data_IF_306437856766
#
_entry.id   IF_306437856766
#
_cell.length_a   1.000
_cell.length_b   1.000
_cell.length_c   1.000
_cell.angle_alpha   90.00
_cell.angle_beta   90.00
_cell.angle_gamma   90.00
#
_symmetry.space_group_name_H-M   'P 1'
#
loop_
_entity.id
_entity.type
_entity.pdbx_description
1 polymer ?
#
# COMPACT_ATOMS: atom_id res chain seq x y z
N UNK A 1 -11.42 23.64 15.07
CA UNK A 1 -10.96 23.43 13.97
C UNK A 1 -10.91 22.33 13.62
N UNK A 2 -11.88 22.30 12.60
CA UNK A 2 -12.02 20.66 11.83
C UNK A 2 -10.64 19.78 11.40
N UNK A 3 -10.72 18.75 11.53
CA UNK A 3 -9.56 18.40 11.22
C UNK A 3 -9.73 17.65 9.51
N UNK A 4 -8.11 17.91 8.79
CA UNK A 4 -8.49 18.13 7.65
C UNK A 4 -8.54 16.53 7.13
N UNK A 5 -9.06 15.53 7.52
CA UNK A 5 -9.09 14.27 7.68
C UNK A 5 -10.46 14.03 7.51
N UNK A 6 -11.14 15.48 8.50
CA UNK A 6 -12.89 14.72 8.32
C UNK A 6 -13.65 15.76 7.72
N UNK A 7 -13.01 16.53 7.18
CA UNK A 7 -13.04 17.08 5.35
C UNK A 7 -13.32 16.24 4.38
N UNK A 8 -12.12 15.42 4.17
CA UNK A 8 -12.10 14.35 3.14
C UNK A 8 -12.95 12.94 3.36
N UNK A 9 -13.40 12.68 4.59
CA UNK A 9 -14.40 11.49 4.91
C UNK A 9 -15.77 12.24 3.95
N UNK A 10 -15.95 13.31 3.93
CA UNK A 10 -17.26 14.07 3.71
C UNK A 10 -17.61 13.87 2.45
N UNK A 11 -16.58 13.60 0.95
CA UNK A 11 -16.52 13.76 -0.01
C UNK A 11 -16.46 12.37 -0.88
N UNK A 12 -15.22 11.59 0.42
CA UNK A 12 -14.82 10.20 -0.30
C UNK A 12 -15.49 9.22 0.14
N UNK A 13 -16.00 8.59 -1.33
CA UNK A 13 -16.77 7.45 -1.46
C UNK A 13 -15.87 6.28 -1.16
N UNK A 14 -15.82 5.54 0.31
CA UNK A 14 -14.48 4.76 0.06
C UNK A 14 -15.23 3.28 -0.45
N UNK A 15 -16.11 3.37 -0.50
CA UNK A 15 -17.17 1.78 -0.86
C UNK A 15 -17.12 1.91 -2.32
N UNK A 16 -17.08 2.86 -3.03
CA UNK A 16 -16.97 3.05 -4.70
C UNK A 16 -15.88 3.95 -5.14
N UNK A 17 -14.62 3.57 -4.94
CA UNK A 17 -13.65 4.30 -5.43
C UNK A 17 -13.68 4.37 -6.72
N UNK A 18 -13.25 5.88 -7.21
CA UNK A 18 -12.90 5.87 -8.95
C UNK A 18 -10.76 5.64 -9.38
N UNK A 19 -11.08 4.04 -9.66
CA UNK A 19 -9.49 4.01 -10.13
C UNK A 19 -9.38 5.06 -11.28
N UNK A 20 -10.07 6.10 -12.07
CA UNK A 20 -9.63 7.06 -12.66
C UNK A 20 -9.01 8.15 -12.51
N UNK A 21 -9.71 8.26 -11.25
CA UNK A 21 -9.74 9.63 -10.11
C UNK A 21 -7.57 9.23 -10.00
N UNK A 22 -7.36 10.95 -9.85
CA UNK A 22 -6.09 11.30 -9.32
C UNK A 22 -6.41 11.38 -7.59
N UNK A 23 -5.60 11.15 -7.04
CA UNK A 23 -5.60 10.96 -5.71
C UNK A 23 -4.70 11.80 -4.63
N UNK A 24 -4.70 12.12 -4.18
CA UNK A 24 -3.77 12.89 -3.14
C UNK A 24 -3.17 12.08 -2.27
N UNK A 25 -1.91 12.33 -1.81
CA UNK A 25 -1.04 11.13 -0.58
C UNK A 25 -2.09 11.23 0.55
N UNK A 26 -2.78 12.16 0.72
CA UNK A 26 -3.84 12.27 2.08
C UNK A 26 -4.70 11.36 1.99
N UNK A 27 -5.35 11.53 1.17
CA UNK A 27 -6.54 10.62 0.47
C UNK A 27 -6.28 9.30 0.51
N UNK A 28 -4.98 8.87 -0.16
CA UNK A 28 -4.25 7.50 -0.21
C UNK A 28 -4.34 6.89 0.91
N UNK A 29 -3.73 7.89 2.48
CA UNK A 29 -3.34 7.21 3.42
C UNK A 29 -4.86 6.92 4.11
N UNK A 30 -5.99 7.62 3.86
CA UNK A 30 -7.56 7.51 4.50
C UNK A 30 -7.58 6.08 3.88
N UNK A 31 -7.44 6.36 2.64
CA UNK A 31 -7.63 5.05 1.96
C UNK A 31 -7.33 3.19 2.62
N UNK A 32 -6.01 3.86 2.58
CA UNK A 32 -5.07 2.76 3.05
C UNK A 32 -5.85 2.56 4.17
N UNK A 33 -5.67 3.34 5.39
CA UNK A 33 -6.17 3.05 6.54
C UNK A 33 -7.05 2.09 6.69
N UNK A 34 -8.06 2.16 6.10
CA UNK A 34 -9.66 1.94 5.96
C UNK A 34 -9.48 0.61 5.30
N UNK A 35 -8.58 -0.12 4.66
CA UNK A 35 -8.45 -1.27 4.25
C UNK A 35 -7.77 -2.43 4.77
N UNK A 36 -7.28 -1.84 6.05
CA UNK A 36 -6.12 -2.93 7.09
C UNK A 36 -7.13 -3.17 7.74
N UNK A 37 -8.88 -2.60 7.78
CA UNK A 37 -10.03 -3.81 8.87
C UNK A 37 -10.56 -4.44 7.78
N UNK A 38 -10.64 -3.92 6.42
CA UNK A 38 -11.86 -4.45 5.08
C UNK A 38 -11.14 -4.79 3.88
N UNK A 39 -11.66 -5.41 2.97
CA UNK A 39 -11.40 -5.66 1.65
C UNK A 39 -13.05 -4.83 1.13
N UNK A 40 -12.34 -4.36 -0.10
CA UNK A 40 -12.75 -3.71 -1.05
C UNK A 40 -13.43 -4.95 -2.43
N UNK A 41 -14.45 -4.61 -3.23
CA UNK A 41 -14.91 -5.62 -4.37
C UNK A 41 -14.61 -4.91 -5.19
N UNK A 42 -13.52 -5.35 -6.10
CA UNK A 42 -13.92 -4.57 -7.20
C UNK A 42 -13.90 -5.37 -8.39
N UNK A 43 -14.46 -5.03 -9.56
CA UNK A 43 -14.82 -6.52 -10.75
C UNK A 43 -14.76 -7.67 -9.70
N UNK A 44 -15.47 -8.52 -8.87
CA UNK A 44 -15.78 -9.44 -8.76
C UNK A 44 -14.57 -9.89 -7.25
N UNK A 45 -13.60 -8.79 -7.62
CA UNK A 45 -12.28 -9.07 -7.03
C UNK A 45 -12.00 -8.55 -5.64
N UNK A 46 -11.96 -9.20 -3.86
CA UNK A 46 -11.82 -8.63 -2.83
C UNK A 46 -10.48 -8.39 -3.23
N UNK A 47 -10.10 -6.65 -2.93
CA UNK A 47 -8.78 -5.82 -2.85
C UNK A 47 -8.58 -5.46 -1.94
N UNK A 48 -7.14 -6.01 -0.76
CA UNK A 48 -6.69 -5.53 0.29
C UNK A 48 -5.68 -4.38 0.37
N UNK A 49 -5.20 -4.05 -0.74
CA UNK A 49 -4.11 -3.04 -1.13
C UNK A 49 -4.20 -2.09 -2.27
N UNK A 50 -3.86 -0.93 -2.50
CA UNK A 50 -3.77 -0.30 -3.41
C UNK A 50 -1.89 0.34 -3.71
N UNK A 51 -1.61 0.77 -4.74
CA UNK A 51 -0.25 1.34 -5.09
C UNK A 51 -0.68 2.46 -5.68
N UNK A 52 0.06 3.81 -5.29
CA UNK A 52 -0.45 4.89 -5.99
C UNK A 52 0.51 5.09 -6.94
N UNK A 53 0.28 5.24 -8.21
CA UNK A 53 0.76 5.37 -9.55
C UNK A 53 1.79 6.72 -9.62
N UNK A 54 2.32 6.91 -10.64
CA UNK A 54 2.70 7.99 -11.11
C UNK A 54 1.67 9.23 -11.09
N UNK A 55 0.82 9.10 -11.85
CA UNK A 55 -0.70 9.99 -11.60
C UNK A 55 -1.51 10.25 -10.93
N UNK A 56 -1.49 9.20 -9.65
CA UNK A 56 -2.10 9.34 -8.51
C UNK A 56 -2.78 8.72 -8.64
N UNK A 57 -2.84 7.95 -9.86
CA UNK A 57 -4.14 7.11 -9.83
C UNK A 57 -4.19 5.94 -8.52
N UNK A 58 -4.80 4.90 -8.21
CA UNK A 58 -5.29 3.77 -7.49
C UNK A 58 -4.86 2.49 -8.35
N UNK A 59 -3.96 1.56 -8.19
CA UNK A 59 -4.01 0.57 -8.89
C UNK A 59 -4.13 -0.44 -7.90
N UNK A 60 -5.46 -0.94 -7.86
CA UNK A 60 -5.71 -2.31 -6.96
C UNK A 60 -4.71 -3.57 -7.05
N UNK A 61 -4.90 -4.11 -6.01
CA UNK A 61 -3.48 -4.74 -5.33
C UNK A 61 -4.84 -6.29 -4.82
N UNK A 62 -4.88 -7.35 -5.19
CA UNK A 62 -5.62 -8.32 -4.80
C UNK A 62 -4.51 -9.20 -3.48
N UNK A 63 -5.50 -10.28 -3.08
CA UNK A 63 -4.69 -10.82 -2.70
C UNK A 63 -4.06 -11.61 -2.62
N UNK A 64 -2.58 -11.43 -1.98
CA UNK A 64 -1.41 -12.42 -2.29
C UNK A 64 -1.66 -13.88 -1.93
N UNK A 65 -1.50 -14.87 -2.96
CA UNK A 65 -1.67 -16.49 -2.32
C UNK A 65 -0.35 -17.07 -1.52
N UNK A 66 -0.93 -17.55 -0.71
CA UNK A 66 0.07 -18.24 0.34
C UNK A 66 1.89 -18.09 0.25
N UNK A 67 1.44 -19.12 -0.95
CA UNK A 67 2.59 -19.69 -1.71
C UNK A 67 3.51 -18.30 -1.81
N UNK A 68 3.02 -17.51 -2.41
CA UNK A 68 4.04 -16.17 -2.64
C UNK A 68 4.66 -15.72 -1.36
N UNK A 69 3.17 -15.03 -0.40
CA UNK A 69 3.92 -14.45 0.96
C UNK A 69 4.97 -15.50 1.47
N UNK A 70 4.81 -16.87 1.63
CA UNK A 70 5.81 -17.72 2.16
C UNK A 70 7.04 -17.48 1.49
N UNK A 71 7.00 -17.25 0.08
CA UNK A 71 8.85 -17.01 -0.83
C UNK A 71 9.30 -15.46 -0.59
N UNK A 72 8.45 -14.25 -0.29
CA UNK A 72 9.02 -13.33 0.35
C UNK A 72 9.07 -13.44 1.46
N UNK A 73 8.40 -13.92 2.71
CA UNK A 73 9.30 -14.34 4.18
C UNK A 73 10.82 -14.89 4.10
N UNK A 74 11.11 -16.31 3.34
CA UNK A 74 12.09 -17.25 3.34
C UNK A 74 13.29 -16.04 2.55
N UNK A 75 13.04 -14.75 1.71
CA UNK A 75 14.31 -13.67 0.96
C UNK A 75 13.99 -13.08 1.77
N UNK A 76 13.03 -12.13 2.58
CA UNK A 76 13.22 -11.55 3.52
C UNK A 76 14.18 -11.66 4.89
N UNK A 77 14.28 -12.88 4.80
CA UNK A 77 14.94 -13.67 6.43
C UNK A 77 16.29 -13.97 5.56
N UNK A 78 16.71 -14.42 4.77
CA UNK A 78 18.00 -14.44 4.25
C UNK A 78 18.58 -13.46 4.02
N UNK A 79 18.16 -12.30 3.74
CA UNK A 79 18.86 -10.79 3.04
C UNK A 79 18.43 -10.43 4.95
N UNK A 80 17.62 -10.43 5.58
CA UNK A 80 18.18 -10.22 7.09
C UNK A 80 19.31 -10.42 7.55
N UNK A 81 19.56 -12.10 7.48
CA UNK A 81 20.59 -12.85 8.32
C UNK A 81 22.15 -12.61 7.39
N UNK A 82 22.14 -12.03 5.93
CA UNK A 82 23.08 -11.41 5.65
C UNK A 82 23.49 -10.07 5.83
N UNK A 83 22.42 -8.96 6.34
CA UNK A 83 22.82 -7.83 6.92
C UNK A 83 23.06 -7.59 8.14
N UNK A 84 22.18 -8.36 9.20
CA UNK A 84 22.80 -8.72 10.31
C UNK A 84 24.48 -9.28 10.53
N UNK A 85 25.04 -10.62 9.82
CA UNK A 85 25.92 -11.22 9.79
C UNK A 85 27.17 -10.19 9.17
N UNK A 86 27.03 -9.33 8.62
CA UNK A 86 28.09 -8.68 6.96
C UNK A 86 27.98 -6.99 7.79
N UNK A 87 27.38 -6.85 9.07
CA UNK A 87 26.74 -5.36 9.47
C UNK A 87 26.89 -4.16 9.02
N UNK A 88 26.04 -4.45 7.57
CA UNK A 88 25.84 -3.31 6.92
C UNK A 88 24.63 -2.54 7.89
N UNK A 89 24.42 -2.65 8.94
CA UNK A 89 23.12 -1.63 9.38
C UNK A 89 22.49 -1.11 8.89
N UNK A 90 21.76 -1.98 8.08
CA UNK A 90 20.39 -1.37 6.80
C UNK A 90 19.43 -2.26 7.67
N UNK A 91 17.92 -1.76 7.56
CA UNK A 91 16.86 -1.63 7.26
C UNK A 91 16.41 -3.17 6.13
N UNK A 92 15.67 -3.49 6.66
CA UNK A 92 15.17 -5.40 5.53
C UNK A 92 13.24 -4.66 6.49
N UNK A 93 12.92 -4.73 5.29
CA UNK A 93 11.47 -4.42 5.04
C UNK A 93 10.89 -5.69 3.42
N UNK A 94 10.03 -5.95 4.16
CA UNK A 94 8.93 -6.77 3.10
C UNK A 94 7.86 -5.79 2.49
N UNK A 95 6.97 -5.81 1.45
CA UNK A 95 6.73 -5.01 0.63
C UNK A 95 5.49 -4.26 0.99
N UNK A 96 5.21 -4.45 2.31
CA UNK A 96 3.52 -3.97 3.05
C UNK A 96 4.08 -2.32 3.24
N UNK A 97 4.78 -1.59 2.62
CA UNK A 97 5.24 -0.05 3.21
C UNK A 97 4.75 1.14 2.18
N UNK A 98 5.09 0.53 0.71
CA UNK A 98 5.21 1.39 -0.01
C UNK A 98 6.92 2.15 0.29
N UNK A 99 7.19 2.58 -0.98
CA UNK A 99 8.29 3.61 -1.04
C UNK A 99 8.21 4.53 -2.10
N UNK A 100 8.32 5.61 -1.15
CA UNK A 100 8.33 6.82 -1.69
C UNK A 100 9.67 7.15 -2.11
N UNK A 101 9.75 6.79 -3.56
CA UNK A 101 11.24 7.63 -4.05
C UNK A 101 11.42 9.14 -4.63
N UNK A 102 12.49 9.55 -3.81
CA UNK A 102 13.11 10.62 -4.65
C UNK A 102 13.50 11.21 -6.17
N UNK A 103 12.67 11.40 -6.84
CA UNK A 103 12.84 11.34 -8.45
C UNK A 103 12.79 10.37 -9.40
N UNK A 104 11.98 9.53 -8.87
CA UNK A 104 11.34 8.61 -9.69
C UNK A 104 10.21 7.62 -9.43
N UNK A 105 9.14 9.18 -10.29
CA UNK A 105 7.51 8.28 -10.32
C UNK A 105 7.76 7.04 -10.30
N UNK A 106 6.58 6.53 -9.46
CA UNK A 106 6.09 5.45 -9.09
C UNK A 106 5.67 4.43 -10.44
#
# INVERSE_FOLDING_TARGET
>A
MSNSKDHILEYLDLDNLDLNRTYTPEEFEIISDQLKYRSLIIDDEPICYFELDKSGKLVPMPPTVFRKEYAVLEIATQFKLWNEGTRQKGAVTSSQGGFKLEGGGI
#
